data_IF_759184108826
#
_entry.id   IF_759184108826
#
_cell.length_a   1.000
_cell.length_b   1.000
_cell.length_c   1.000
_cell.angle_alpha   90.00
_cell.angle_beta   90.00
_cell.angle_gamma   90.00
#
_symmetry.space_group_name_H-M   'P 1'
#
loop_
_entity.id
_entity.type
_entity.pdbx_description
1 polymer ?
#
# COMPACT_ATOMS: atom_id res chain seq x y z
N UNK A 1 -11.41 -5.20 -5.43
CA UNK A 1 -11.86 -3.72 -6.13
C UNK A 1 -11.70 -2.34 -5.75
N UNK A 2 -11.70 -1.89 -4.55
CA UNK A 2 -11.07 -0.98 -4.01
C UNK A 2 -9.47 -0.71 -3.99
N UNK A 3 -9.15 -1.35 -4.48
CA UNK A 3 -7.34 -0.94 -4.04
C UNK A 3 -6.86 -0.53 -6.13
N UNK A 4 -7.95 -0.95 -6.26
CA UNK A 4 -7.46 -0.34 -8.04
C UNK A 4 -8.07 1.17 -8.12
N UNK A 5 -9.81 1.11 -7.41
CA UNK A 5 -9.97 2.75 -7.66
C UNK A 5 -8.78 3.64 -6.82
N UNK A 6 -8.08 3.47 -5.46
CA UNK A 6 -7.66 3.73 -4.82
C UNK A 6 -5.87 4.02 -5.98
N UNK A 7 -5.28 3.57 -6.70
CA UNK A 7 -4.59 3.65 -7.39
C UNK A 7 -4.93 4.56 -8.42
N UNK A 8 -6.05 4.21 -8.89
CA UNK A 8 -6.41 5.45 -9.93
C UNK A 8 -6.70 7.06 -9.60
N UNK A 9 -7.12 6.93 -8.21
CA UNK A 9 -6.88 8.87 -7.51
C UNK A 9 -5.52 9.14 -7.39
N UNK A 10 -4.67 8.37 -7.29
CA UNK A 10 -3.48 8.61 -7.30
C UNK A 10 -3.14 8.83 -8.36
N UNK A 11 -3.17 8.21 -9.48
CA UNK A 11 -2.98 8.40 -10.84
C UNK A 11 -3.41 9.87 -11.73
N UNK A 12 -4.11 9.99 -11.02
CA UNK A 12 -5.43 11.06 -11.41
C UNK A 12 -4.87 12.64 -10.92
N UNK A 13 -4.03 12.32 -9.47
CA UNK A 13 -3.48 13.40 -9.09
C UNK A 13 -5.12 13.82 -8.15
N UNK A 14 -5.41 13.32 -7.70
CA UNK A 14 -6.83 13.18 -7.19
C UNK A 14 -6.24 12.96 -5.64
N UNK A 15 -5.79 11.80 -5.16
CA UNK A 15 -5.87 11.54 -3.79
C UNK A 15 -4.90 12.59 -2.76
N UNK A 16 -5.96 13.17 -1.70
CA UNK A 16 -4.76 14.36 -1.21
C UNK A 16 -3.65 13.81 -0.22
N UNK A 17 -2.69 14.73 0.15
CA UNK A 17 -1.38 14.85 0.50
C UNK A 17 -1.19 15.68 1.66
N UNK A 18 -1.13 15.13 2.91
CA UNK A 18 -0.79 15.77 4.42
C UNK A 18 0.47 16.86 3.81
N UNK A 19 1.74 16.65 3.24
CA UNK A 19 2.07 17.73 2.95
C UNK A 19 2.21 18.40 1.97
N UNK A 20 0.88 18.00 1.01
CA UNK A 20 0.49 19.48 0.70
C UNK A 20 -0.04 19.39 -0.79
N UNK A 21 -1.01 19.74 -1.47
CA UNK A 21 -1.70 19.33 -2.53
C UNK A 21 -2.42 18.26 -2.36
N UNK A 22 -2.30 17.59 -4.07
CA UNK A 22 -2.96 16.24 -3.83
C UNK A 22 -0.80 15.49 -4.20
N UNK A 23 -1.49 14.16 -4.13
CA UNK A 23 -0.19 13.02 -5.11
C UNK A 23 -0.10 13.89 -6.11
N UNK A 24 1.34 13.27 -6.85
CA UNK A 24 1.57 13.65 -8.36
C UNK A 24 0.94 12.58 -8.93
N UNK A 25 0.44 13.49 -10.27
CA UNK A 25 0.06 12.10 -11.40
C UNK A 25 0.87 11.19 -11.70
N UNK A 26 0.34 9.92 -12.27
CA UNK A 26 1.31 8.57 -12.81
C UNK A 26 1.35 8.70 -14.06
N UNK A 27 2.47 8.77 -14.85
CA UNK A 27 2.32 8.42 -15.98
C UNK A 27 2.06 6.70 -15.93
N UNK A 28 2.34 5.67 -15.48
CA UNK A 28 2.68 4.23 -15.93
C UNK A 28 1.47 3.57 -14.60
N UNK A 29 0.70 3.77 -14.25
CA UNK A 29 0.34 3.32 -12.75
C UNK A 29 -0.56 2.12 -13.51
N UNK A 30 -0.14 0.96 -13.43
CA UNK A 30 -0.08 -0.42 -13.81
C UNK A 30 -1.74 -0.97 -13.03
N UNK A 31 -3.07 -1.36 -13.49
CA UNK A 31 -4.01 -1.99 -13.00
C UNK A 31 -3.47 -3.12 -11.97
N UNK A 32 -3.50 -3.42 -10.65
CA UNK A 32 -3.70 -4.81 -10.54
C UNK A 32 -4.85 -5.80 -10.58
N UNK A 33 -4.09 -7.02 -10.79
CA UNK A 33 -5.34 -8.47 -10.90
C UNK A 33 -5.17 -9.20 -9.75
N UNK A 34 -5.99 -9.51 -9.54
CA UNK A 34 -6.21 -10.90 -8.62
C UNK A 34 -5.46 -11.89 -8.77
N UNK A 35 -4.24 -12.67 -7.63
CA UNK A 35 -3.98 -13.31 -7.99
C UNK A 35 -3.64 -14.61 -6.70
N UNK A 36 -4.35 -15.59 -7.32
CA UNK A 36 -4.62 -16.73 -6.20
C UNK A 36 -3.69 -17.48 -5.22
N UNK A 37 -2.16 -17.33 -5.64
CA UNK A 37 -1.52 -17.89 -5.40
C UNK A 37 -0.82 -16.95 -4.15
N UNK A 38 -0.75 -15.80 -4.21
CA UNK A 38 -0.37 -14.70 -3.54
C UNK A 38 -1.63 -14.49 -2.30
N UNK A 39 -2.88 -14.88 -2.59
CA UNK A 39 -3.71 -14.88 -1.81
C UNK A 39 -3.33 -16.25 -1.16
N UNK A 40 -3.11 -17.41 -1.65
CA UNK A 40 -2.69 -18.56 -0.15
C UNK A 40 -1.77 -18.38 0.83
N UNK A 41 -0.69 -18.00 0.02
CA UNK A 41 0.58 -17.33 0.78
C UNK A 41 -0.47 -16.54 1.87
N UNK A 42 -0.86 -15.19 1.63
CA UNK A 42 -1.63 -14.74 2.61
C UNK A 42 -2.76 -14.92 3.69
N UNK A 43 -3.39 -15.89 3.34
CA UNK A 43 -4.46 -16.35 4.18
C UNK A 43 -3.85 -17.35 5.21
N UNK A 44 -2.41 -18.15 5.02
CA UNK A 44 -1.63 -19.29 5.30
C UNK A 44 -1.05 -18.14 6.45
N UNK A 45 -0.62 -17.09 6.29
CA UNK A 45 0.05 -16.26 7.20
C UNK A 45 -0.89 -15.45 8.32
N UNK A 46 -2.24 -15.35 7.75
CA UNK A 46 -3.45 -14.66 8.62
C UNK A 46 -4.12 -15.58 9.47
N UNK A 47 -3.82 -17.09 8.77
CA UNK A 47 -4.03 -18.68 9.59
C UNK A 47 -3.73 -18.53 11.17
N UNK A 48 -2.54 -18.04 11.17
CA UNK A 48 -1.73 -18.23 12.56
C UNK A 48 -2.10 -16.90 13.88
N UNK A 49 -2.64 -15.89 13.26
CA UNK A 49 -3.33 -15.51 14.30
C UNK A 49 -2.31 -14.26 14.77
N UNK A 50 -1.51 -14.28 14.32
CA UNK A 50 -0.14 -13.27 14.66
C UNK A 50 0.17 -11.75 14.13
N UNK A 51 -0.06 -10.61 14.34
CA UNK A 51 -0.10 -9.40 14.25
C UNK A 51 1.37 -9.33 14.23
N UNK A 52 1.91 -9.78 13.27
CA UNK A 52 3.44 -9.40 13.13
C UNK A 52 3.88 -9.37 11.22
N UNK A 53 4.94 -9.04 10.73
CA UNK A 53 5.28 -9.68 9.18
C UNK A 53 5.50 -11.18 9.21
N UNK A 54 5.57 -11.47 8.22
CA UNK A 54 5.59 -12.88 7.43
C UNK A 54 7.40 -12.79 7.35
N UNK A 55 8.34 -13.45 7.31
CA UNK A 55 9.53 -13.34 6.74
C UNK A 55 9.55 -13.45 5.28
N UNK A 56 10.38 -12.80 4.65
CA UNK A 56 10.41 -12.86 3.57
C UNK A 56 10.83 -13.98 2.31
N UNK A 57 10.86 -15.19 2.92
CA UNK A 57 10.75 -16.74 2.58
C UNK A 57 9.59 -17.39 2.74
N UNK A 58 8.68 -16.75 3.74
CA UNK A 58 7.28 -17.46 3.73
C UNK A 58 6.28 -16.65 3.05
N UNK A 59 7.25 -15.69 2.59
CA UNK A 59 6.03 -14.39 1.47
C UNK A 59 6.37 -14.84 -0.14
N UNK A 60 7.57 -15.41 -0.28
CA UNK A 60 8.33 -15.83 -1.32
C UNK A 60 8.73 -14.15 -2.39
N UNK A 61 9.10 -13.32 -1.06
CA UNK A 61 9.68 -11.56 -1.38
C UNK A 61 7.94 -10.99 -1.80
N UNK A 62 7.15 -11.26 -1.66
CA UNK A 62 5.92 -10.84 -1.90
C UNK A 62 6.07 -9.45 -1.07
N UNK A 63 5.66 -8.32 -1.47
CA UNK A 63 4.94 -7.21 -0.69
C UNK A 63 3.71 -7.46 0.77
N UNK A 64 3.45 -7.01 1.95
CA UNK A 64 2.60 -7.26 2.49
C UNK A 64 2.56 -6.03 3.30
N UNK A 65 0.90 -6.32 3.58
CA UNK A 65 0.33 -4.94 4.64
C UNK A 65 -0.61 -6.05 5.72
N UNK A 66 -0.44 -5.25 6.76
CA UNK A 66 -1.56 -6.19 7.67
C UNK A 66 -2.60 -5.11 8.08
N UNK A 67 -3.46 -5.78 8.32
CA UNK A 67 -4.68 -4.82 9.65
C UNK A 67 -5.44 -6.07 10.13
N UNK A 68 -6.02 -5.50 11.30
CA UNK A 68 -6.08 -6.05 12.54
C UNK A 68 -7.68 -5.27 13.37
N UNK A 69 -8.56 -5.45 13.10
CA UNK A 69 -9.19 -4.80 14.87
C UNK A 69 -9.85 -5.68 15.64
N UNK A 70 -10.42 -4.81 16.63
CA UNK A 70 -11.08 -5.54 17.95
C UNK A 70 -11.96 -4.62 18.09
N UNK A 71 -13.27 -5.18 17.96
CA UNK A 71 -13.59 -6.59 18.41
C UNK A 71 -13.55 -7.30 16.50
N UNK A 72 -13.31 -8.43 17.02
CA UNK A 72 -13.28 -9.55 15.44
C UNK A 72 -14.16 -9.31 14.97
N UNK A 73 -14.64 -9.68 13.53
CA UNK A 73 -15.99 -9.85 12.79
C UNK A 73 -15.75 -10.87 11.63
N UNK A 74 -16.89 -11.76 11.35
CA UNK A 74 -17.08 -12.46 10.10
C UNK A 74 -17.36 -11.84 8.90
N UNK A 75 -17.64 -10.44 9.34
CA UNK A 75 -17.20 -9.71 7.38
C UNK A 75 -16.50 -9.83 6.73
N UNK A 76 -16.07 -10.58 6.33
CA UNK A 76 -14.31 -10.29 5.71
C UNK A 76 -14.62 -9.36 4.58
N UNK A 77 -16.04 -9.28 3.93
CA UNK A 77 -15.33 -8.20 2.52
C UNK A 77 -15.70 -7.17 3.67
N UNK A 78 -16.50 -6.38 4.26
CA UNK A 78 -15.84 -5.34 4.87
C UNK A 78 -15.01 -5.13 5.87
N UNK A 79 -14.44 -6.22 6.39
CA UNK A 79 -13.20 -6.45 6.59
C UNK A 79 -12.02 -5.59 5.63
N UNK A 80 -11.76 -6.30 4.45
CA UNK A 80 -10.86 -6.32 3.31
C UNK A 80 -11.00 -4.44 2.77
N UNK A 81 -12.45 -4.15 2.91
CA UNK A 81 -12.35 -2.79 2.56
C UNK A 81 -12.07 -1.58 3.81
N UNK A 82 -12.13 -1.76 4.86
CA UNK A 82 -11.75 -1.24 5.90
C UNK A 82 -10.40 -1.30 6.31
N UNK A 83 -9.28 -2.67 5.84
CA UNK A 83 -7.95 -2.50 5.70
C UNK A 83 -7.00 -1.92 4.63
N UNK A 84 -8.08 -1.85 3.38
CA UNK A 84 -8.08 -1.17 2.27
C UNK A 84 -7.80 0.46 2.98
N UNK A 85 -8.92 1.00 3.09
CA UNK A 85 -9.01 2.48 3.63
C UNK A 85 -8.18 2.57 4.49
N UNK A 86 -7.75 1.82 5.41
CA UNK A 86 -6.37 2.66 6.43
C UNK A 86 -5.10 2.41 5.86
N UNK A 87 -4.70 1.44 5.06
CA UNK A 87 -3.91 1.82 4.81
C UNK A 87 -3.84 2.74 3.38
N UNK A 88 -4.63 2.98 2.88
CA UNK A 88 -4.68 4.20 1.79
C UNK A 88 -4.01 6.04 2.46
N UNK A 89 -5.54 5.85 3.98
CA UNK A 89 -5.18 7.07 4.61
C UNK A 89 -4.22 7.53 4.63
N UNK A 90 -3.21 6.74 5.18
CA UNK A 90 -1.77 7.09 5.37
C UNK A 90 -1.42 7.95 4.68
N UNK A 91 -1.77 8.50 3.41
CA UNK A 91 -1.12 9.69 2.34
C UNK A 91 -1.72 11.16 3.01
N UNK A 92 -3.28 10.64 3.42
CA UNK A 92 -3.90 11.81 3.55
C UNK A 92 -3.49 12.12 5.34
N UNK A 93 -3.32 10.98 5.80
CA UNK A 93 -2.93 11.73 7.44
C UNK A 93 -1.60 12.13 7.48
N UNK A 94 -0.32 11.40 6.74
CA UNK A 94 0.74 11.78 7.10
C UNK A 94 1.74 12.45 6.04
N UNK A 95 1.50 11.51 5.16
CA UNK A 95 1.92 11.87 3.69
C UNK A 95 3.22 11.90 2.82
N UNK A 96 3.61 12.03 1.64
CA UNK A 96 4.68 11.63 1.07
C UNK A 96 5.36 12.66 0.41
N UNK A 97 4.65 13.78 0.31
CA UNK A 97 5.16 15.13 -0.35
C UNK A 97 5.32 15.04 -1.90
N UNK A 98 5.73 16.17 -2.64
CA UNK A 98 5.73 16.15 -3.89
C UNK A 98 6.66 15.70 -4.69
N UNK A 99 8.07 15.24 -4.34
CA UNK A 99 9.06 14.41 -4.82
C UNK A 99 8.69 13.37 -4.57
N UNK A 100 7.79 12.74 -3.87
CA UNK A 100 6.63 11.35 -4.09
C UNK A 100 7.65 10.33 -4.17
N UNK A 101 9.10 10.19 -3.21
CA UNK A 101 10.10 9.34 -3.18
C UNK A 101 10.12 8.69 -1.50
N UNK A 102 10.03 7.49 -1.46
CA UNK A 102 9.88 6.94 -0.15
C UNK A 102 11.72 6.90 0.24
N UNK A 103 11.56 7.22 1.28
CA UNK A 103 13.09 7.76 1.80
C UNK A 103 12.88 6.76 3.29
N UNK A 104 14.27 6.41 3.95
CA UNK A 104 14.26 6.00 5.22
C UNK A 104 14.04 7.39 6.20
N UNK A 105 14.04 8.40 5.97
CA UNK A 105 13.40 9.34 6.75
C UNK A 105 12.09 9.57 6.35
N UNK A 106 11.73 9.36 5.68
CA UNK A 106 10.19 9.20 5.25
C UNK A 106 9.39 8.07 6.48
N UNK A 107 10.50 7.17 6.17
CA UNK A 107 9.74 5.43 7.15
C UNK A 107 9.93 5.79 8.40
N UNK A 108 10.77 6.45 9.14
CA UNK A 108 11.19 6.43 10.27
C UNK A 108 10.55 8.00 11.27
N UNK A 109 9.67 8.35 10.17
CA UNK A 109 9.05 9.69 11.12
C UNK A 109 8.24 8.40 12.53
N UNK A 110 8.40 9.36 13.46
CA UNK A 110 7.61 8.24 14.60
C UNK A 110 6.27 8.46 14.48
N UNK A 111 5.47 7.30 14.79
CA UNK A 111 4.09 7.83 14.91
C UNK A 111 3.73 7.90 13.74
N UNK A 112 4.06 7.88 12.58
CA UNK A 112 3.22 8.07 10.97
C UNK A 112 3.99 7.13 10.03
N UNK A 113 3.11 6.33 10.09
CA UNK A 113 2.65 4.91 9.46
C UNK A 113 2.74 5.27 7.84
N UNK A 114 3.43 5.15 6.73
CA UNK A 114 3.41 4.99 5.31
C UNK A 114 3.64 3.96 4.43
N UNK A 115 4.33 2.83 4.79
CA UNK A 115 4.42 2.15 4.27
C UNK A 115 3.43 1.35 3.92
N UNK A 116 2.25 1.37 4.34
CA UNK A 116 1.08 0.44 3.68
C UNK A 116 0.60 1.45 2.17
N UNK A 117 0.26 2.64 2.63
CA UNK A 117 -0.34 3.46 1.26
C UNK A 117 1.18 3.42 -0.01
N UNK A 118 2.15 3.40 0.63
CA UNK A 118 3.08 3.54 -0.38
C UNK A 118 3.23 2.04 -1.32
N UNK A 119 2.90 0.83 -0.54
CA UNK A 119 2.95 -0.09 -1.22
C UNK A 119 1.47 -0.72 -2.02
N UNK A 120 0.21 0.32 -1.73
CA UNK A 120 -0.83 0.19 -2.25
C UNK A 120 -1.01 0.84 -3.25
N UNK A 121 0.03 1.99 -3.87
CA UNK A 121 0.30 3.29 -4.73
C UNK A 121 1.59 2.85 -5.72
N UNK A 122 2.10 1.54 -5.35
CA UNK A 122 3.49 1.26 -6.00
C UNK A 122 3.61 0.95 -7.48
N UNK A 123 4.08 1.30 -8.30
CA UNK A 123 4.65 1.25 -9.37
C UNK A 123 5.06 -0.21 -9.79
N UNK A 124 6.17 -0.59 -9.15
CA UNK A 124 6.50 -2.44 -9.00
C UNK A 124 5.80 -2.84 -8.56
N UNK A 125 4.87 -4.20 -9.23
CA UNK A 125 4.55 -5.44 -8.58
C UNK A 125 5.25 -6.64 -9.32
N UNK A 126 6.04 -6.20 -9.88
CA UNK A 126 6.96 -7.38 -10.35
C UNK A 126 8.07 -7.93 -9.67
N UNK A 127 8.40 -9.09 -8.83
CA UNK A 127 8.87 -10.05 -7.99
C UNK A 127 10.09 -9.13 -7.73
N UNK A 128 10.24 -8.85 -6.12
CA UNK A 128 11.11 -8.17 -5.20
C UNK A 128 11.53 -7.09 -5.84
N UNK A 129 11.60 -5.96 -4.39
CA UNK A 129 11.64 -4.59 -4.30
C UNK A 129 11.04 -3.93 -4.63
N UNK A 130 10.46 -3.61 -3.21
CA UNK A 130 9.95 -2.20 -3.32
C UNK A 130 10.87 -1.05 -3.10
N UNK A 131 11.41 -0.74 -4.36
CA UNK A 131 11.81 0.75 -4.34
C UNK A 131 12.22 0.93 -6.17
N UNK A 132 10.87 1.69 -6.39
CA UNK A 132 10.94 3.06 -7.42
C UNK A 132 10.10 3.61 -7.45
N UNK A 133 9.58 4.84 -6.47
CA UNK A 133 8.30 5.44 -7.40
C UNK A 133 9.29 6.24 -8.58
N UNK A 134 8.62 6.62 -9.66
CA UNK A 134 9.19 7.37 -10.66
C UNK A 134 9.34 8.25 -10.84
N UNK A 135 10.47 9.07 -10.52
CA UNK A 135 10.61 10.82 -10.86
C UNK A 135 10.47 10.60 -12.88
N UNK A 136 9.67 11.46 -13.02
CA UNK A 136 9.19 12.28 -14.20
C UNK A 136 10.53 12.84 -14.74
N UNK A 137 11.14 12.48 -15.51
CA UNK A 137 11.57 13.44 -16.61
C UNK A 137 10.66 14.17 -18.02
N UNK A 138 10.16 15.00 -17.69
CA UNK A 138 9.80 15.66 -19.41
C UNK A 138 10.21 15.46 -20.26
N UNK A 139 9.53 15.30 -21.29
CA UNK A 139 9.07 15.26 -23.05
C UNK A 139 7.81 15.73 -22.87
#
# INVERSE_FOLDING_TARGET
>A
MIVVYFRSLVAKGQAADKLGGNAPKAANMYKMKYDCEIEKIAARHAAKCVFAHSTNAERENNGENLYMRMPPTDDVTKMAGNAADAWFAELEKYGVGQENVFTMALANRQGMMIGHYTQVSSYNFIKGHILKMLKLHSF
#
